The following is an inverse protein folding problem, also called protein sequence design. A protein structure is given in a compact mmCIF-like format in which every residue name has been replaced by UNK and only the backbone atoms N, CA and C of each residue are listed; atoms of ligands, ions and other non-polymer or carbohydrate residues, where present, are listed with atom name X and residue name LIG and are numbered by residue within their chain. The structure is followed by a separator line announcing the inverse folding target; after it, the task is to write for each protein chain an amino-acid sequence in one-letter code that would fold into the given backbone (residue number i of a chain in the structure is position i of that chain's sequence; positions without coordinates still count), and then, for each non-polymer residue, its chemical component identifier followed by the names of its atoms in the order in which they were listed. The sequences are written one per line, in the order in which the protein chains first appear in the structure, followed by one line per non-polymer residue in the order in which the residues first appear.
data_IF_411926269300
#
_entry.id   IF_411926269300
#
_cell.length_a   1.000
_cell.length_b   1.000
_cell.length_c   1.000
_cell.angle_alpha   90.00
_cell.angle_beta   90.00
_cell.angle_gamma   90.00
#
_symmetry.space_group_name_H-M   'P 1'
#
loop_
_entity.id
_entity.type
_entity.pdbx_description
1 polymer ?
#
# COMPACT_ATOMS: atom_id res chain seq x y z
N UNK A 1 -4.61 -16.94 12.24
CA UNK A 1 -4.44 -15.09 11.50
C UNK A 1 -4.03 -15.62 9.90
N UNK A 2 -3.92 -15.26 8.57
CA UNK A 2 -3.96 -15.42 7.16
C UNK A 2 -2.82 -15.16 7.24
N UNK A 3 -2.06 -16.14 6.33
CA UNK A 3 -0.69 -16.07 6.17
C UNK A 3 -0.04 -14.52 5.30
N UNK A 4 -0.83 -14.06 4.51
CA UNK A 4 -0.73 -12.86 3.63
C UNK A 4 -0.68 -11.99 4.52
N UNK A 5 -2.05 -11.69 4.81
CA UNK A 5 -2.18 -10.59 6.28
C UNK A 5 -1.53 -10.70 7.43
N UNK A 6 -0.56 -11.23 7.69
CA UNK A 6 0.90 -11.53 8.55
C UNK A 6 1.68 -11.12 7.94
N UNK A 7 1.98 -11.45 6.49
CA UNK A 7 3.42 -10.83 5.69
C UNK A 7 3.18 -9.18 5.24
N UNK A 8 2.19 -8.77 5.13
CA UNK A 8 1.58 -7.66 4.54
C UNK A 8 1.50 -6.58 5.87
N UNK A 9 1.03 -6.95 7.00
CA UNK A 9 1.29 -6.29 8.20
C UNK A 9 2.42 -6.28 8.95
N UNK A 10 3.46 -6.74 8.56
CA UNK A 10 4.81 -7.01 9.36
C UNK A 10 5.87 -6.25 8.36
N UNK A 11 5.60 -6.63 6.89
CA UNK A 11 6.25 -5.77 6.07
C UNK A 11 6.41 -4.57 5.86
N UNK A 12 5.27 -3.83 6.36
CA UNK A 12 4.61 -2.50 6.62
C UNK A 12 5.17 -1.88 7.86
N UNK A 13 6.11 -2.77 8.95
CA UNK A 13 7.01 -1.65 9.57
C UNK A 13 8.48 -1.81 9.26
N UNK A 14 8.54 -1.74 7.82
CA UNK A 14 9.99 -1.68 7.36
C UNK A 14 9.67 -1.09 6.15
N UNK A 15 9.63 -0.16 6.23
CA UNK A 15 9.04 0.92 5.12
C UNK A 15 10.18 1.04 4.22
N UNK A 16 11.72 1.18 4.37
CA UNK A 16 12.80 1.16 3.79
C UNK A 16 13.40 0.08 3.12
N UNK A 17 12.72 -0.43 2.76
CA UNK A 17 13.31 -1.67 2.06
C UNK A 17 12.97 -1.20 0.47
N UNK A 18 13.48 -2.26 -0.19
CA UNK A 18 13.60 -2.22 -1.47
C UNK A 18 12.21 -1.84 -2.69
N UNK A 19 12.23 -0.98 -3.18
CA UNK A 19 10.94 -0.80 -4.35
C UNK A 19 10.21 -2.01 -4.69
N UNK A 20 11.39 -3.06 -4.89
CA UNK A 20 10.89 -4.70 -5.81
C UNK A 20 9.82 -5.40 -4.65
N UNK A 21 10.66 -5.04 -3.03
CA UNK A 21 9.91 -5.95 -2.19
C UNK A 21 8.73 -4.72 -1.56
N UNK A 22 8.45 -3.78 -2.07
CA UNK A 22 7.29 -2.68 -1.94
C UNK A 22 6.71 -3.11 -3.13
N UNK A 23 7.06 -3.54 -4.39
CA UNK A 23 5.84 -3.82 -5.13
C UNK A 23 5.65 -5.42 -5.12
N UNK A 24 5.97 -6.24 -4.49
CA UNK A 24 5.69 -7.34 -3.80
C UNK A 24 4.45 -7.42 -3.19
N UNK A 25 4.80 -6.61 -1.91
CA UNK A 25 3.54 -5.96 -1.20
C UNK A 25 2.51 -5.54 -1.75
N UNK A 26 2.57 -4.67 -3.08
CA UNK A 26 1.36 -4.46 -3.13
C UNK A 26 0.90 -5.31 -4.37
N UNK A 27 1.11 -6.54 -4.90
CA UNK A 27 0.80 -7.41 -5.23
C UNK A 27 0.17 -8.57 -4.06
N UNK A 28 0.46 -8.30 -3.33
CA UNK A 28 -0.04 -9.30 -1.40
C UNK A 28 -1.60 -8.37 -1.55
N UNK A 29 -1.82 -7.53 -1.32
CA UNK A 29 -2.72 -6.58 -1.39
C UNK A 29 -3.82 -6.69 -2.10
N UNK A 30 -3.06 -7.31 -3.20
CA UNK A 30 -4.39 -7.69 -4.41
C UNK A 30 -4.53 -8.74 -3.79
N UNK A 31 -4.01 -9.59 -3.64
CA UNK A 31 -4.43 -11.10 -2.89
C UNK A 31 -5.04 -11.31 -1.63
N UNK A 32 -4.82 -10.23 -0.97
CA UNK A 32 -5.81 -10.32 0.55
C UNK A 32 -7.47 -9.87 0.00
N UNK A 33 -7.31 -9.03 -0.90
CA UNK A 33 -8.98 -8.16 -1.26
C UNK A 33 -9.53 -9.28 -1.93
N UNK A 34 -9.17 -10.32 -2.61
CA UNK A 34 -9.53 -11.49 -3.40
C UNK A 34 -10.38 -12.22 -1.78
N UNK A 35 -9.14 -12.30 -0.87
CA UNK A 35 -9.98 -12.90 0.35
C UNK A 35 -10.92 -12.37 1.30
N UNK A 36 -10.74 -11.27 1.24
CA UNK A 36 -11.26 -9.81 2.16
C UNK A 36 -12.80 -10.31 2.82
N UNK A 37 -13.28 -10.74 1.79
CA UNK A 37 -14.97 -11.06 2.55
C UNK A 37 -15.17 -12.83 3.23
N UNK A 38 -14.27 -13.15 3.60
CA UNK A 38 -14.18 -14.43 4.33
C UNK A 38 -13.43 -14.27 5.43
N UNK A 39 -13.13 -12.93 5.61
CA UNK A 39 -11.83 -12.51 7.29
C UNK A 39 -13.21 -12.25 7.99
N UNK A 40 -12.26 -13.12 9.27
CA UNK A 40 -13.35 -12.48 10.36
C UNK A 40 -12.69 -10.93 10.92
N UNK A 41 -13.84 -10.60 11.91
CA UNK A 41 -13.61 -8.97 11.92
C UNK A 41 -12.48 -8.71 12.94
N UNK A 42 -11.85 -9.90 13.81
CA UNK A 42 -10.24 -9.58 13.95
C UNK A 42 -9.26 -9.48 12.77
N UNK A 43 -9.41 -10.11 11.46
CA UNK A 43 -8.48 -10.49 10.36
C UNK A 43 -8.78 -8.67 9.81
N UNK A 44 -10.08 -8.11 9.66
CA UNK A 44 -10.49 -7.02 9.16
C UNK A 44 -9.80 -5.93 10.17
N UNK A 45 -9.91 -6.25 11.64
CA UNK A 45 -9.25 -4.85 12.11
C UNK A 45 -7.85 -4.96 11.79
N UNK A 46 -7.17 -5.91 12.16
CA UNK A 46 -5.56 -6.41 11.02
C UNK A 46 -5.43 -5.10 10.26
N UNK A 47 -5.86 -5.82 9.12
CA UNK A 47 -5.94 -5.29 7.43
C UNK A 47 -6.40 -3.71 7.91
N UNK A 48 -7.19 -3.19 8.26
CA UNK A 48 -7.24 -1.86 8.03
C UNK A 48 -6.73 -0.95 8.95
N UNK A 49 -5.69 -1.47 9.99
CA UNK A 49 -4.19 -1.08 11.10
C UNK A 49 -3.31 -0.97 9.93
N UNK A 50 -3.03 -2.12 9.19
CA UNK A 50 -2.07 -2.09 8.12
C UNK A 50 -2.38 -1.46 7.03
N UNK A 51 -3.72 -1.17 6.57
CA UNK A 51 -3.66 -0.28 5.51
C UNK A 51 -3.14 1.05 5.82
N UNK A 52 -3.86 1.49 7.64
CA UNK A 52 -3.16 2.63 7.61
C UNK A 52 -1.71 3.06 7.56
N UNK A 53 -1.18 2.01 7.81
CA UNK A 53 0.83 2.06 8.34
C UNK A 53 0.67 2.47 6.49
N UNK A 54 0.68 1.81 5.58
CA UNK A 54 0.63 1.59 4.57
C UNK A 54 0.21 3.33 3.97
N UNK A 55 -0.82 3.99 4.02
CA UNK A 55 -0.88 5.23 4.08
C UNK A 55 -0.20 6.43 4.34
N UNK A 56 -0.10 6.24 5.60
CA UNK A 56 0.80 6.69 6.95
C UNK A 56 2.32 7.30 5.78
N UNK A 57 2.84 6.13 5.50
CA UNK A 57 4.21 5.99 4.55
C UNK A 57 3.97 5.99 3.22
N UNK A 58 2.71 6.52 2.70
CA UNK A 58 2.56 6.32 1.61
C UNK A 58 3.92 7.15 0.28
N UNK A 59 4.27 8.46 1.22
CA UNK A 59 5.65 9.17 0.51
C UNK A 59 6.99 8.21 0.68
N UNK A 60 7.32 7.29 1.67
CA UNK A 60 8.69 6.46 1.44
C UNK A 60 8.47 5.15 0.42
N UNK A 61 6.98 4.86 1.11
CA UNK A 61 6.86 3.47 -0.49
C UNK A 61 6.89 4.33 -1.56
N UNK A 62 6.30 5.28 -2.16
CA UNK A 62 6.18 6.16 -3.34
C UNK A 62 7.73 5.95 -4.05
N UNK A 63 8.48 6.73 -2.84
CA UNK A 63 9.65 7.50 -3.65
C UNK A 63 10.94 5.91 -4.02
N UNK A 64 10.49 4.67 -3.16
CA UNK A 64 11.42 3.60 -3.82
C UNK A 64 10.92 2.85 -4.75
N UNK A 65 9.28 2.87 -4.83
CA UNK A 65 8.57 2.27 -5.97
C UNK A 65 9.00 2.71 -7.31
N UNK A 66 9.16 4.11 -7.33
CA UNK A 66 9.97 5.39 -8.41
C UNK A 66 10.53 4.90 -9.08
N UNK A 67 11.77 4.05 -8.17
CA UNK A 67 13.09 4.07 -9.21
C UNK A 67 12.86 2.81 -10.05
N UNK A 68 11.54 1.66 -10.05
CA UNK A 68 11.22 0.65 -10.76
C UNK A 68 10.49 0.94 -11.81
N UNK A 69 8.89 1.47 -11.36
CA UNK A 69 7.94 1.86 -12.27
C UNK A 69 7.49 3.04 -11.51
N UNK A 70 6.85 4.14 -12.76
CA UNK A 70 5.68 5.41 -12.92
C UNK A 70 4.47 4.21 -12.87
N UNK A 71 4.13 4.64 -11.45
CA UNK A 71 2.11 4.11 -11.16
C UNK A 71 1.54 4.29 -11.70
N UNK A 72 1.48 6.18 -12.35
CA UNK A 72 0.60 6.12 -13.16
C UNK A 72 -0.10 5.60 -14.68
N UNK A 73 1.27 5.44 -15.08
CA UNK A 73 1.86 4.74 -16.27
C UNK A 73 1.20 2.68 -16.04
N UNK A 74 1.52 2.28 -14.90
CA UNK A 74 1.42 0.91 -14.37
C UNK A 74 -0.14 0.90 -14.37
N UNK A 75 -0.75 2.04 -14.03
CA UNK A 75 -2.63 1.62 -13.53
C UNK A 75 -2.81 1.52 -14.43
N UNK A 76 -2.55 3.03 -15.70
CA UNK A 76 -3.25 2.92 -16.80
C UNK A 76 -3.20 1.74 -17.86
N UNK A 77 -1.96 0.96 -17.96
CA UNK A 77 -1.33 -0.04 -19.10
C UNK A 77 -2.46 -1.22 -18.63
N UNK A 78 -2.72 -1.54 -17.16
CA UNK A 78 -2.72 -2.92 -16.51
C UNK A 78 -4.63 -3.05 -15.97
N UNK A 79 -5.32 -1.34 -16.28
CA UNK A 79 -6.64 -1.28 -15.94
C UNK A 79 -6.90 -0.91 -14.66
N UNK A 80 -5.86 -0.46 -13.67
CA UNK A 80 -6.50 -0.93 -12.44
C UNK A 80 -7.27 0.50 -11.87
N UNK A 81 -8.18 -0.03 -11.41
CA UNK A 81 -9.44 0.58 -10.85
C UNK A 81 -9.08 1.17 -9.74
N UNK A 82 -10.03 2.26 -8.92
CA UNK A 82 -9.44 2.57 -8.04
C UNK A 82 -9.64 2.28 -6.30
N UNK A 83 -10.64 1.07 -6.76
CA UNK A 83 -11.08 0.14 -5.34
C UNK A 83 -9.77 -0.94 -5.31
N UNK A 84 -8.74 -0.63 -6.27
CA UNK A 84 -7.28 -1.35 -5.97
C UNK A 84 -6.42 0.08 -5.58
N UNK A 85 -6.87 1.06 -4.29
CA UNK A 85 -6.43 2.51 -3.82
C UNK A 85 -4.80 2.11 -3.52
N UNK A 86 -4.55 1.17 -2.65
CA UNK A 86 -2.86 1.01 -2.99
C UNK A 86 -2.39 1.36 -3.85
N UNK A 87 -2.86 1.16 -4.85
CA UNK A 87 -1.77 1.26 -6.53
C UNK A 87 -1.49 2.80 -6.32
N UNK A 88 -2.44 3.30 -6.10
CA UNK A 88 -2.34 5.10 -5.76
C UNK A 88 -1.28 5.75 -5.07
N UNK A 89 -0.54 5.20 -4.31
CA UNK A 89 0.59 5.46 -3.83
C UNK A 89 0.71 6.83 -3.84
N UNK A 90 1.36 7.28 -5.41
CA UNK A 90 1.81 8.62 -6.02
C UNK A 90 1.06 9.48 -5.54
N UNK A 91 -0.67 9.19 -5.64
CA UNK A 91 -1.39 10.41 -5.80
C UNK A 91 -1.56 10.60 -3.92
N UNK A 92 -1.26 9.45 -2.86
CA UNK A 92 -1.72 9.53 -1.62
C UNK A 92 -0.07 10.13 -1.06
N UNK A 93 1.07 10.07 -1.32
CA UNK A 93 2.38 10.47 -1.18
C UNK A 93 2.13 11.99 -1.64
N UNK A 94 1.58 12.47 -3.13
CA UNK A 94 1.12 14.45 -3.09
C UNK A 94 0.07 14.35 -2.32
N UNK A 95 -0.76 14.09 -1.55
CA UNK A 95 -1.89 14.62 -1.38
C UNK A 95 -1.43 14.58 0.13
N UNK A 96 -0.35 14.38 0.58
CA UNK A 96 -0.04 14.26 2.31
C UNK A 96 0.73 14.93 2.72
N UNK A 97 1.86 16.06 1.03
CA UNK A 97 2.45 17.06 0.78
C UNK A 97 1.89 18.18 1.25
N UNK A 98 -0.08 18.25 0.56
CA UNK A 98 -0.53 19.38 1.03
C UNK A 98 -1.42 19.33 2.00
N UNK A 99 -1.58 18.45 2.50
CA UNK A 99 -2.74 18.37 3.85
C UNK A 99 -1.82 18.67 5.22
N UNK A 100 -0.61 18.47 5.36
CA UNK A 100 0.66 18.99 6.41
C UNK A 100 0.81 20.32 6.17
N UNK A 101 0.41 20.99 6.69
CA UNK A 101 1.09 22.47 6.86
C UNK A 101 2.74 22.62 7.47
N UNK A 102 3.52 22.58 6.96
CA UNK A 102 4.40 22.69 8.04
C UNK A 102 4.20 23.19 9.34
N UNK A 103 4.58 21.86 10.07
CA UNK A 103 5.36 22.22 11.20
C UNK A 103 6.17 22.33 11.23
N UNK A 104 6.87 23.55 11.07
CA UNK A 104 7.76 24.54 11.70
C UNK A 104 8.04 24.60 13.26
#
# INVERSE_FOLDING_TARGET
MNKLLNIYNLSLDYPDVSGGEQLELLAIRDQIATLESEFSLDAQRILFEADKKLIANAAVFYQEISHFINLSEHRKKNNISSQKWWWYLDVLANLSNYLIPMAA
#
